data_IF_130361712834
#
_entry.id   IF_130361712834
#
_cell.length_a   1.000
_cell.length_b   1.000
_cell.length_c   1.000
_cell.angle_alpha   90.00
_cell.angle_beta   90.00
_cell.angle_gamma   90.00
#
_symmetry.space_group_name_H-M   'P 1'
#
loop_
_entity.id
_entity.type
_entity.pdbx_description
1 polymer ?
#
# COMPACT_ATOMS: atom_id res chain seq x y z
N UNK A 1 3.16 -18.03 -17.40
CA UNK A 1 2.84 -19.13 -15.82
C UNK A 1 1.39 -18.97 -15.52
N UNK A 2 0.36 -19.72 -15.26
CA UNK A 2 -0.60 -19.37 -14.40
C UNK A 2 -0.19 -18.89 -12.73
N UNK A 3 -1.34 -18.17 -12.65
CA UNK A 3 -1.02 -17.27 -11.26
C UNK A 3 -2.06 -17.47 -10.25
N UNK A 4 -1.71 -18.40 -9.14
CA UNK A 4 -2.45 -18.91 -8.25
C UNK A 4 -2.61 -18.05 -6.93
N UNK A 5 -3.67 -17.86 -5.76
CA UNK A 5 -3.32 -17.58 -5.08
C UNK A 5 -2.92 -15.76 -4.62
N UNK A 6 -2.88 -14.64 -5.70
CA UNK A 6 -2.24 -13.90 -5.59
C UNK A 6 -2.40 -13.08 -4.82
N UNK A 7 -1.76 -12.04 -3.87
CA UNK A 7 -2.05 -11.77 -2.97
C UNK A 7 -0.87 -10.28 -2.52
N UNK A 8 -1.84 -9.29 -2.42
CA UNK A 8 -0.33 -8.18 -1.75
C UNK A 8 -0.64 -7.88 -0.12
N UNK A 9 0.12 -7.77 0.40
CA UNK A 9 0.53 -6.67 1.63
C UNK A 9 0.82 -5.64 1.77
N UNK A 10 0.51 -4.69 1.85
CA UNK A 10 1.36 -3.66 1.98
C UNK A 10 0.74 -2.59 3.30
N UNK A 11 2.16 -2.43 3.76
CA UNK A 11 2.22 -1.48 4.59
C UNK A 11 2.83 -0.29 4.67
N UNK A 12 2.20 0.81 5.11
CA UNK A 12 2.52 2.32 5.25
C UNK A 12 3.34 2.66 6.67
N UNK A 13 4.07 3.49 6.87
CA UNK A 13 4.90 3.85 8.04
C UNK A 13 4.90 5.67 7.50
N UNK A 14 5.39 5.95 9.32
CA UNK A 14 5.97 7.48 9.26
C UNK A 14 6.59 7.36 10.30
N UNK A 15 8.04 7.42 10.20
CA UNK A 15 9.19 7.72 10.98
C UNK A 15 8.99 6.29 12.01
N UNK A 16 9.18 4.80 10.79
CA UNK A 16 8.83 3.91 11.69
C UNK A 16 7.62 3.54 12.43
N UNK A 17 6.92 4.15 12.63
CA UNK A 17 5.56 4.22 13.25
C UNK A 17 4.77 3.92 12.12
N UNK A 18 3.77 2.25 12.16
CA UNK A 18 3.01 2.09 11.19
C UNK A 18 1.39 2.85 11.49
N UNK A 19 1.36 3.44 10.09
CA UNK A 19 0.15 3.98 9.81
C UNK A 19 -1.23 3.12 9.73
N UNK A 20 -0.71 2.59 8.30
CA UNK A 20 -2.54 0.90 7.92
C UNK A 20 -1.36 -0.16 7.45
N UNK A 21 -1.89 -1.23 7.65
CA UNK A 21 -1.64 -1.91 7.38
C UNK A 21 -2.70 -2.97 5.96
N UNK A 22 -2.65 -2.99 4.80
CA UNK A 22 -3.56 -3.51 3.95
C UNK A 22 -3.29 -4.45 3.67
N UNK A 23 -4.21 -5.70 3.26
CA UNK A 23 -4.26 -6.82 2.61
C UNK A 23 -4.94 -7.62 2.07
N UNK A 24 -5.04 -7.42 0.75
CA UNK A 24 -5.66 -7.88 -0.57
C UNK A 24 -5.39 -8.97 -0.74
N UNK A 25 -6.14 -9.83 -0.76
CA UNK A 25 -6.10 -11.99 -2.04
C UNK A 25 -7.02 -11.10 -3.41
N UNK A 26 -6.21 -11.30 -4.28
CA UNK A 26 -6.67 -10.90 -6.09
C UNK A 26 -7.21 -12.11 -6.39
N UNK A 27 -7.02 -13.27 -5.58
CA UNK A 27 -7.23 -14.78 -6.22
C UNK A 27 -6.26 -15.05 -7.58
N UNK A 28 -6.96 -15.81 -8.71
CA UNK A 28 -6.27 -15.99 -9.14
C UNK A 28 -6.16 -15.64 -10.42
N UNK A 29 -5.00 -14.64 -11.04
CA UNK A 29 -5.20 -14.50 -12.62
C UNK A 29 -4.70 -15.40 -13.56
N UNK A 30 -5.40 -15.55 -14.78
CA UNK A 30 -5.01 -15.98 -15.61
C UNK A 30 -3.93 -15.46 -16.69
N UNK A 31 -3.71 -16.80 -17.48
CA UNK A 31 -2.14 -16.73 -18.29
C UNK A 31 -2.45 -15.80 -18.90
N UNK A 32 -1.50 -14.85 -19.66
CA UNK A 32 -1.66 -13.93 -21.07
C UNK A 32 -2.74 -13.16 -20.70
N UNK A 33 -3.59 -12.90 -19.76
CA UNK A 33 -4.85 -11.88 -19.87
C UNK A 33 -3.99 -10.39 -19.14
N UNK A 34 -4.96 -9.28 -19.71
CA UNK A 34 -4.72 -8.07 -18.85
C UNK A 34 -5.81 -8.24 -17.52
N UNK A 35 -5.35 -8.12 -16.25
CA UNK A 35 -6.36 -7.96 -15.09
C UNK A 35 -6.36 -6.69 -14.67
N UNK A 36 -7.13 -6.05 -14.50
CA UNK A 36 -7.32 -5.05 -13.26
C UNK A 36 -8.21 -5.32 -11.93
N UNK A 37 -7.86 -4.69 -10.68
CA UNK A 37 -8.10 -4.56 -9.87
C UNK A 37 -8.62 -3.14 -9.08
N UNK A 38 -9.97 -3.34 -7.82
CA UNK A 38 -10.24 -2.23 -7.69
C UNK A 38 -9.78 -2.92 -6.45
N UNK A 39 -9.26 -1.60 -5.45
CA UNK A 39 -9.83 -1.65 -3.97
C UNK A 39 -10.13 -0.84 -2.61
N UNK A 40 -11.42 -0.78 -2.85
CA UNK A 40 -12.29 0.08 -1.65
C UNK A 40 -11.56 -0.08 -0.50
N UNK A 41 -11.24 1.03 0.09
CA UNK A 41 -10.58 0.82 1.80
C UNK A 41 -11.12 2.33 2.25
N UNK A 42 -11.17 2.06 3.67
CA UNK A 42 -11.44 3.30 4.44
C UNK A 42 -10.32 4.02 4.67
N UNK A 43 -10.29 5.17 4.22
CA UNK A 43 -8.91 5.97 5.15
C UNK A 43 -8.75 5.63 6.24
N UNK A 44 -7.27 5.10 6.70
CA UNK A 44 -7.14 5.51 8.77
C UNK A 44 -7.67 6.89 8.93
N UNK A 45 -8.32 6.73 10.32
CA UNK A 45 -7.72 8.22 11.08
C UNK A 45 -6.77 8.43 11.78
N UNK A 46 -6.36 9.67 11.18
CA UNK A 46 -4.86 10.28 11.40
C UNK A 46 -5.67 11.41 12.25
N UNK A 47 -4.33 11.44 13.36
CA UNK A 47 -4.92 12.60 13.86
C UNK A 47 -4.15 14.23 13.30
N UNK A 48 -4.72 14.84 13.71
CA UNK A 48 -4.81 16.06 13.11
C UNK A 48 -3.24 17.25 13.45
N UNK A 49 -2.48 16.45 14.64
CA UNK A 49 -1.18 16.84 14.87
C UNK A 49 -0.01 15.74 14.09
N UNK A 50 -0.50 14.26 13.78
CA UNK A 50 0.11 13.39 13.06
C UNK A 50 0.31 13.92 11.41
N UNK A 51 -0.97 14.45 10.61
CA UNK A 51 -1.13 14.84 9.70
C UNK A 51 -0.58 15.91 9.62
N UNK A 52 -0.70 17.00 10.40
CA UNK A 52 0.74 18.18 9.89
C UNK A 52 2.23 17.60 9.77
N UNK A 53 2.40 16.78 10.56
CA UNK A 53 3.65 16.62 10.80
C UNK A 53 3.96 15.07 9.23
N UNK A 54 3.44 14.83 8.90
CA UNK A 54 3.50 14.37 7.52
C UNK A 54 3.96 14.80 6.28
N UNK A 55 3.00 16.32 6.39
CA UNK A 55 3.22 17.13 5.23
C UNK A 55 4.25 17.86 5.75
N UNK A 56 4.72 18.31 6.67
CA UNK A 56 5.78 18.89 7.17
C UNK A 56 7.28 18.07 6.86
N UNK A 57 6.81 16.84 6.77
CA UNK A 57 8.59 16.14 6.86
C UNK A 57 7.59 15.18 5.57
N UNK A 58 8.70 15.39 3.83
CA UNK A 58 7.77 15.39 2.89
C UNK A 58 9.00 13.94 2.57
N UNK A 59 8.61 12.68 2.26
CA UNK A 59 9.30 11.07 2.25
C UNK A 59 9.54 10.58 3.45
N UNK A 60 9.16 10.89 4.64
CA UNK A 60 9.50 10.47 6.28
C UNK A 60 8.03 9.50 5.49
N UNK A 61 6.86 9.44 4.89
CA UNK A 61 6.49 8.42 5.06
C UNK A 61 6.57 7.48 3.81
N UNK A 62 6.59 6.45 4.45
CA UNK A 62 6.63 5.12 3.03
C UNK A 62 5.95 4.29 3.10
N UNK A 63 6.14 3.15 1.90
CA UNK A 63 5.60 1.60 2.41
C UNK A 63 6.12 0.68 1.58
N UNK A 64 5.96 -0.49 2.01
CA UNK A 64 6.81 -1.42 1.51
C UNK A 64 5.18 -2.27 1.00
N UNK A 65 5.00 -2.85 -0.21
CA UNK A 65 4.17 -3.73 -0.64
C UNK A 65 4.91 -4.73 -1.30
N UNK A 66 4.52 -5.99 -0.70
CA UNK A 66 4.66 -7.37 -0.57
C UNK A 66 3.63 -8.14 -1.47
N UNK A 67 4.33 -9.03 -2.35
CA UNK A 67 3.00 -9.54 -3.39
C UNK A 67 3.87 -11.25 -3.28
N UNK A 68 2.62 -11.84 -3.12
CA UNK A 68 2.70 -13.23 -2.81
C UNK A 68 2.00 -13.71 -3.64
N UNK A 69 2.74 -14.91 -4.73
CA UNK A 69 2.00 -16.10 -5.07
C UNK A 69 1.96 -17.55 -4.63
N UNK A 70 1.23 -18.27 -4.24
CA UNK A 70 0.89 -19.35 -3.39
C UNK A 70 2.06 -19.50 -1.81
N UNK A 71 1.98 -18.30 -1.18
CA UNK A 71 2.54 -18.22 -0.05
C UNK A 71 4.30 -17.31 -0.29
N UNK A 72 4.52 -17.44 -1.35
CA UNK A 72 5.81 -17.24 -1.90
C UNK A 72 5.63 -15.72 -2.03
N UNK A 73 7.01 -15.25 -1.76
CA UNK A 73 7.16 -13.42 -2.06
C UNK A 73 7.62 -13.70 -3.15
N UNK A 74 7.33 -13.12 -4.01
CA UNK A 74 7.34 -13.17 -5.52
C UNK A 74 8.15 -11.63 -6.11
N UNK A 75 7.51 -10.51 -5.40
CA UNK A 75 8.09 -9.00 -5.99
C UNK A 75 7.54 -8.19 -4.54
N UNK A 76 8.80 -7.63 -4.67
CA UNK A 76 8.59 -6.07 -3.68
C UNK A 76 9.18 -4.64 -3.79
N UNK A 77 7.72 -3.71 -3.62
CA UNK A 77 8.12 -2.64 -4.19
C UNK A 77 8.17 -1.67 -2.56
N UNK A 78 8.73 -0.30 -2.86
CA UNK A 78 8.69 0.52 -2.29
C UNK A 78 8.79 1.73 -2.68
N UNK A 79 7.83 2.74 -1.97
CA UNK A 79 7.32 3.58 -2.45
C UNK A 79 7.34 5.29 -1.38
N UNK A 80 7.81 6.29 -1.28
CA UNK A 80 7.32 7.44 -0.44
C UNK A 80 7.01 8.38 -0.60
N UNK A 81 6.35 8.94 0.26
CA UNK A 81 5.40 9.84 -0.11
C UNK A 81 5.22 11.21 0.53
N UNK A 82 4.94 12.62 -0.46
CA UNK A 82 5.18 13.91 0.05
C UNK A 82 3.21 14.34 -0.42
N UNK A 83 2.93 14.97 0.70
CA UNK A 83 2.06 15.61 0.76
C UNK A 83 1.73 16.89 0.74
N UNK A 84 0.83 17.67 0.32
CA UNK A 84 0.71 18.59 -0.19
C UNK A 84 -0.95 19.10 1.24
N UNK A 85 -1.52 20.34 1.48
CA UNK A 85 -2.03 20.78 2.20
C UNK A 85 -3.77 21.21 1.40
N UNK A 86 -3.14 21.11 0.05
CA UNK A 86 -4.08 21.05 -1.11
C UNK A 86 -4.88 19.80 -1.21
N UNK A 87 -4.35 18.64 -0.59
CA UNK A 87 -4.85 17.03 -0.99
C UNK A 87 -5.95 17.33 0.63
N UNK A 88 -6.46 17.87 1.21
CA UNK A 88 -7.06 17.63 2.03
C UNK A 88 -8.52 18.68 1.91
N UNK A 89 -9.08 18.95 0.59
CA UNK A 89 -10.31 19.74 0.31
C UNK A 89 -11.18 18.26 -0.46
#
# INVERSE_FOLDING_TARGET
REVKSFRMIERHFFRDQLIKSFDFDFGFCPPNTTNSIEHIYDMPTIDSKQMREMIAHPYETKSDSFYFVDNQLIMHKKATYAFDLDALH
#
